data_IF_825461440452
#
_entry.id   IF_825461440452
#
_cell.length_a   1.000
_cell.length_b   1.000
_cell.length_c   1.000
_cell.angle_alpha   90.00
_cell.angle_beta   90.00
_cell.angle_gamma   90.00
#
_symmetry.space_group_name_H-M   'P 1'
#
loop_
_entity.id
_entity.type
_entity.pdbx_description
1 polymer ?
#
# COMPACT_ATOMS: atom_id res chain seq x y z
N UNK A 1 -5.31 -2.44 9.52
CA UNK A 1 -4.66 -2.76 10.28
C UNK A 1 -5.32 -2.00 11.34
N UNK A 2 -5.26 -2.45 12.65
CA UNK A 2 -5.95 -1.70 13.90
C UNK A 2 -4.87 -0.21 14.19
N UNK A 3 -6.12 0.66 14.66
CA UNK A 3 -5.55 1.83 15.30
C UNK A 3 -4.65 2.88 14.12
N UNK A 4 -4.67 2.44 12.88
CA UNK A 4 -3.77 3.52 11.75
C UNK A 4 -4.82 4.61 11.52
N UNK A 5 -6.57 4.65 11.74
CA UNK A 5 -7.42 5.45 10.98
C UNK A 5 -7.28 5.23 9.65
N UNK A 6 -6.63 4.08 8.99
CA UNK A 6 -6.91 3.92 7.40
C UNK A 6 -6.78 2.31 7.10
N UNK A 7 -6.53 2.73 6.19
CA UNK A 7 -6.04 1.08 5.34
C UNK A 7 -4.97 1.55 4.14
N UNK A 8 -4.44 0.49 3.78
CA UNK A 8 -3.21 0.50 2.14
C UNK A 8 -4.91 -0.38 1.32
N UNK A 9 -4.42 0.80 -0.14
CA UNK A 9 -5.03 -0.12 -1.61
C UNK A 9 -3.72 0.26 -2.42
N UNK A 10 -3.71 -0.73 -3.19
CA UNK A 10 -2.94 -1.25 -4.11
C UNK A 10 -3.44 -0.84 -5.85
N UNK A 11 -2.78 -0.42 -6.48
CA UNK A 11 -3.20 -0.40 -8.27
C UNK A 11 -3.40 -1.97 -8.56
N UNK A 12 -4.30 -2.29 -9.52
CA UNK A 12 -5.18 -3.71 -10.09
C UNK A 12 -3.29 -3.60 -11.50
N UNK A 13 -2.66 -5.13 -10.91
CA UNK A 13 -2.12 -5.42 -12.06
C UNK A 13 -2.04 -5.01 -13.80
N UNK A 14 -3.51 -4.65 -14.14
CA UNK A 14 -4.35 -4.32 -15.37
C UNK A 14 -3.79 -2.86 -16.08
N UNK A 15 -4.43 -1.81 -14.76
CA UNK A 15 -3.72 -0.49 -14.75
C UNK A 15 -2.83 0.14 -13.77
N UNK A 16 -1.87 -0.84 -13.71
CA UNK A 16 -0.50 -0.49 -13.43
C UNK A 16 0.39 0.00 -14.41
N UNK A 17 1.02 1.39 -14.11
CA UNK A 17 1.93 2.10 -15.04
C UNK A 17 3.17 1.70 -15.52
N UNK A 18 3.59 0.22 -14.44
CA UNK A 18 4.93 -0.30 -15.04
C UNK A 18 6.37 -0.09 -14.33
N UNK A 19 5.92 1.29 -13.72
CA UNK A 19 7.29 1.69 -13.40
C UNK A 19 8.06 1.33 -12.06
N UNK A 20 9.15 0.66 -12.27
CA UNK A 20 9.37 -0.20 -11.03
C UNK A 20 10.02 0.94 -10.58
N UNK A 21 10.37 2.32 -10.61
CA UNK A 21 10.90 3.50 -9.93
C UNK A 21 9.36 4.21 -9.12
N UNK A 22 8.06 3.97 -9.37
CA UNK A 22 7.14 4.29 -8.47
C UNK A 22 6.75 3.44 -7.84
N UNK A 23 5.64 3.77 -6.32
CA UNK A 23 5.01 2.88 -6.31
C UNK A 23 3.49 2.77 -6.47
N UNK A 24 3.17 1.20 -6.74
CA UNK A 24 1.75 1.44 -6.76
C UNK A 24 0.29 1.12 -5.59
N UNK A 25 1.23 1.75 -4.60
CA UNK A 25 0.48 1.87 -3.09
C UNK A 25 -0.18 3.03 -2.52
N UNK A 26 -0.88 3.08 -2.24
CA UNK A 26 -1.17 4.13 -1.39
C UNK A 26 -1.89 3.92 -0.07
N UNK A 27 -1.84 5.16 0.96
CA UNK A 27 -2.68 4.80 2.25
C UNK A 27 -3.37 5.64 1.73
N UNK A 28 -4.68 5.03 2.21
CA UNK A 28 -5.98 6.07 2.67
C UNK A 28 -6.01 6.06 3.80
N UNK A 29 -6.37 7.47 4.66
CA UNK A 29 -6.77 8.18 5.82
C UNK A 29 -8.21 8.15 5.63
N UNK A 30 -9.06 8.18 6.58
CA UNK A 30 -10.04 7.92 7.17
C UNK A 30 -10.66 8.64 8.71
N UNK A 31 -9.82 8.65 9.41
CA UNK A 31 -9.57 9.32 10.48
C UNK A 31 -10.89 8.69 11.68
N UNK A 32 -11.98 9.22 12.18
CA UNK A 32 -12.71 9.18 12.72
C UNK A 32 -14.34 8.35 11.43
N UNK A 33 -13.91 8.96 10.42
CA UNK A 33 -15.12 8.99 9.58
C UNK A 33 -14.31 7.64 8.44
N UNK A 34 -14.85 6.60 9.25
CA UNK A 34 -14.74 5.22 8.35
C UNK A 34 -15.62 5.30 7.13
N UNK A 35 -15.52 4.97 6.18
CA UNK A 35 -16.41 5.24 4.58
C UNK A 35 -17.16 3.66 4.85
N UNK A 36 -17.11 2.70 5.56
CA UNK A 36 -17.65 1.66 5.66
C UNK A 36 -16.53 0.12 5.07
N UNK A 37 -15.43 0.38 5.43
CA UNK A 37 -14.24 -0.55 5.37
C UNK A 37 -13.91 -1.29 6.43
N UNK A 38 -14.24 -2.54 6.20
CA UNK A 38 -13.78 -3.58 7.53
C UNK A 38 -12.88 -4.79 7.10
N UNK A 39 -12.81 -5.63 7.74
CA UNK A 39 -12.24 -7.16 7.18
C UNK A 39 -12.50 -7.53 6.02
N UNK A 40 -13.64 -7.74 5.44
CA UNK A 40 -14.30 -8.50 4.40
C UNK A 40 -13.93 -7.46 3.12
N UNK A 41 -13.78 -6.11 3.17
CA UNK A 41 -13.43 -5.32 1.98
C UNK A 41 -11.99 -5.92 1.76
N UNK A 42 -10.98 -6.68 2.48
CA UNK A 42 -9.57 -6.82 2.33
C UNK A 42 -9.68 -7.78 1.32
N UNK A 43 -8.77 -7.20 -0.27
CA UNK A 43 -8.29 -8.29 -1.14
C UNK A 43 -9.53 -8.39 -1.76
N UNK A 44 -10.50 -7.15 -2.09
CA UNK A 44 -10.96 -6.64 -2.69
C UNK A 44 -10.99 -5.34 -3.56
N UNK A 45 -11.62 -5.22 -4.79
CA UNK A 45 -11.40 -4.38 -5.93
C UNK A 45 -12.15 -3.21 -4.86
N UNK A 46 -11.44 -1.74 -5.26
CA UNK A 46 -12.62 -0.62 -4.41
C UNK A 46 -12.46 0.04 -5.56
N UNK A 47 -12.87 1.58 -5.36
CA UNK A 47 -13.21 2.54 -6.21
C UNK A 47 -12.92 3.52 -5.48
N UNK A 48 -12.10 4.70 -5.08
CA UNK A 48 -11.91 5.50 -4.23
C UNK A 48 -12.23 6.96 -4.77
N UNK A 49 -12.94 7.93 -4.25
CA UNK A 49 -12.86 9.49 -4.49
C UNK A 49 -12.41 10.38 -3.49
N UNK A 50 -11.37 11.03 -3.43
CA UNK A 50 -10.69 11.32 -2.26
C UNK A 50 -9.91 12.14 -2.49
N UNK A 51 -9.05 13.61 -1.86
CA UNK A 51 -8.36 14.00 -2.08
C UNK A 51 -6.64 13.88 -1.25
N UNK A 52 -5.99 14.23 -2.54
CA UNK A 52 -4.15 14.31 -1.91
C UNK A 52 -4.18 14.76 -1.11
N UNK A 53 -3.08 14.16 -0.01
CA UNK A 53 -2.66 15.00 1.20
C UNK A 53 -1.34 14.28 1.62
N UNK A 54 -0.51 15.11 2.02
CA UNK A 54 0.59 14.65 2.97
C UNK A 54 0.80 14.51 4.56
N UNK A 55 1.05 13.22 5.24
CA UNK A 55 1.52 13.41 6.50
C UNK A 55 2.33 12.53 7.22
N UNK A 56 3.48 13.25 7.85
CA UNK A 56 4.67 12.93 8.41
C UNK A 56 5.25 12.47 7.21
N UNK A 57 5.66 13.04 6.01
CA UNK A 57 6.54 12.44 4.84
C UNK A 57 5.45 11.44 3.90
N UNK A 58 4.60 11.00 4.29
CA UNK A 58 3.76 10.05 3.62
C UNK A 58 2.47 10.28 2.24
N UNK A 59 2.87 10.38 1.22
CA UNK A 59 1.71 10.80 0.65
C UNK A 59 0.35 9.67 0.72
N UNK A 60 -0.55 10.12 0.88
CA UNK A 60 -1.81 9.61 1.36
C UNK A 60 -3.16 10.42 0.53
N UNK A 61 -4.28 9.46 0.51
CA UNK A 61 -5.56 9.75 0.15
C UNK A 61 -5.98 10.05 1.42
N UNK A 62 -7.28 11.61 1.85
CA UNK A 62 -7.97 11.50 2.63
C UNK A 62 -8.92 12.02 2.38
N UNK A 63 -9.74 13.12 2.87
CA UNK A 63 -11.03 13.74 2.56
C UNK A 63 -11.83 12.54 2.03
N UNK A 64 -12.36 11.69 1.87
CA UNK A 64 -12.83 10.95 0.83
C UNK A 64 -14.50 11.12 0.60
N UNK A 65 -14.64 11.33 -0.39
CA UNK A 65 -16.48 11.85 -0.83
C UNK A 65 -16.97 10.57 -1.69
N UNK A 66 -16.18 9.51 -1.74
CA UNK A 66 -16.83 8.11 -2.37
C UNK A 66 -16.06 6.92 -2.37
N UNK A 67 -16.47 6.26 -1.45
CA UNK A 67 -16.22 4.76 -1.50
C UNK A 67 -16.73 3.62 -1.91
N UNK A 68 -16.56 2.40 -2.90
CA UNK A 68 -17.35 1.83 -3.58
C UNK A 68 -16.48 0.39 -3.86
N UNK A 69 -17.05 -0.75 -2.99
CA UNK A 69 -16.43 -1.87 -3.03
C UNK A 69 -17.15 -2.81 -4.17
N UNK A 70 -16.29 -2.83 -5.01
CA UNK A 70 -16.74 -3.85 -7.22
C UNK A 70 -16.32 -5.54 -6.85
N UNK A 71 -15.98 -6.05 -5.86
CA UNK A 71 -16.20 -7.47 -5.26
C UNK A 71 -14.88 -8.11 -5.57
N UNK A 72 -14.87 -9.32 -5.83
CA UNK A 72 -13.55 -10.15 -6.10
C UNK A 72 -12.73 -9.76 -6.89
N UNK A 73 -11.19 -9.50 -7.08
CA UNK A 73 -10.58 -9.12 -8.16
C UNK A 73 -9.07 -10.41 -7.92
N UNK A 74 -8.07 -9.98 -9.09
CA UNK A 74 -7.18 -10.93 -8.85
C UNK A 74 -6.12 -10.03 -7.59
N UNK A 75 -5.69 -10.64 -6.74
CA UNK A 75 -4.24 -9.63 -5.83
C UNK A 75 -3.44 -9.13 -6.74
N UNK A 76 -2.70 -8.63 -6.71
CA UNK A 76 -1.28 -8.05 -7.29
C UNK A 76 -0.60 -9.02 -6.78
N UNK A 77 0.49 -9.60 -7.80
CA UNK A 77 1.92 -10.48 -7.58
C UNK A 77 2.40 -9.89 -6.35
N UNK A 78 3.00 -10.57 -5.75
CA UNK A 78 3.35 -9.82 -4.51
C UNK A 78 5.08 -8.96 -4.97
N UNK A 79 5.60 -8.25 -4.32
CA UNK A 79 6.71 -7.85 -5.00
C UNK A 79 7.76 -8.79 -3.90
N UNK A 80 8.71 -9.31 -4.97
CA UNK A 80 9.63 -9.78 -4.17
C UNK A 80 11.10 -8.84 -3.57
N UNK A 81 11.38 -9.00 -2.50
CA UNK A 81 12.11 -8.50 -1.94
C UNK A 81 13.70 -9.08 -0.87
N UNK A 82 15.06 -8.72 -1.37
CA UNK A 82 15.93 -9.19 -0.95
C UNK A 82 16.71 -8.57 0.26
N UNK A 83 16.78 -9.07 0.87
CA UNK A 83 17.46 -8.47 2.24
C UNK A 83 18.96 -8.56 2.79
N UNK A 84 20.05 -7.30 2.91
CA UNK A 84 20.03 -6.14 2.91
C UNK A 84 19.27 -5.19 1.83
N UNK A 85 18.50 -4.18 1.47
CA UNK A 85 18.62 -3.29 0.65
C UNK A 85 19.94 -2.51 0.88
N UNK A 86 20.50 -1.93 -0.49
CA UNK A 86 21.17 -1.12 -1.03
C UNK A 86 20.88 0.54 -0.23
N UNK A 87 19.95 0.51 -0.79
CA UNK A 87 19.63 2.00 -0.56
C UNK A 87 18.01 2.33 -0.02
N UNK A 88 18.02 3.85 0.35
CA UNK A 88 16.13 3.89 1.24
C UNK A 88 15.39 3.84 -0.04
N UNK A 89 16.00 4.32 -1.31
CA UNK A 89 15.00 5.00 -2.56
C UNK A 89 14.30 2.89 -3.30
N UNK A 90 15.04 2.15 -2.61
CA UNK A 90 14.59 0.36 -2.84
C UNK A 90 12.82 0.53 -1.97
N UNK A 91 12.98 1.30 -0.90
CA UNK A 91 12.01 1.05 0.02
C UNK A 91 11.02 1.86 -0.49
N UNK A 92 10.99 3.21 -0.64
CA UNK A 92 10.27 4.20 -1.15
C UNK A 92 9.34 3.78 -2.56
N UNK A 93 10.21 3.11 -3.36
CA UNK A 93 9.29 2.70 -4.78
C UNK A 93 8.13 1.51 -4.23
N UNK A 94 8.55 0.75 -3.11
CA UNK A 94 7.16 -0.40 -2.45
C UNK A 94 6.59 0.38 -1.30
N UNK A 95 6.49 1.75 -0.67
CA UNK A 95 5.50 2.05 0.17
C UNK A 95 4.18 1.51 0.22
N UNK A 96 3.79 1.19 1.29
CA UNK A 96 2.20 0.61 0.92
C UNK A 96 1.93 -0.63 -0.18
N UNK A 97 2.68 -0.79 -0.50
CA UNK A 97 2.42 -2.38 -1.76
C UNK A 97 2.42 -3.59 -1.24
N UNK A 98 1.81 -4.62 -1.38
CA UNK A 98 1.82 -6.44 -1.12
C UNK A 98 3.61 -6.70 -1.64
N UNK A 99 4.39 -6.85 -0.20
CA UNK A 99 5.60 -7.28 -0.86
C UNK A 99 5.93 -8.69 0.13
N UNK A 100 7.03 -9.58 -0.91
CA UNK A 100 6.92 -10.79 0.43
C UNK A 100 8.84 -10.64 0.21
N UNK A 101 9.42 -11.51 1.43
CA UNK A 101 10.63 -11.24 1.68
C UNK A 101 11.14 -12.67 1.23
N UNK A 102 12.19 -12.35 0.31
CA UNK A 102 12.11 -14.01 -0.88
C UNK A 102 13.54 -14.49 -0.42
N UNK A 103 14.57 -13.69 0.19
CA UNK A 103 15.85 -14.36 1.08
C UNK A 103 16.03 -12.84 1.97
N UNK A 104 17.39 -13.22 2.99
CA UNK A 104 17.61 -12.20 4.03
C UNK A 104 19.38 -12.86 4.14
N UNK A 105 20.17 -12.35 4.22
CA UNK A 105 21.32 -12.70 4.54
C UNK A 105 21.32 -12.30 6.18
N UNK A 106 21.82 -12.95 7.38
CA UNK A 106 22.12 -12.21 8.51
C UNK A 106 22.85 -11.01 8.69
N UNK A 107 22.63 -9.96 9.17
CA UNK A 107 23.46 -8.75 9.17
C UNK A 107 24.22 -9.34 10.11
N UNK A 108 26.00 -9.02 9.81
CA UNK A 108 27.37 -9.68 10.19
C UNK A 108 27.17 -8.81 11.63
N UNK A 109 26.86 -9.32 12.61
CA UNK A 109 26.78 -9.43 14.20
C UNK A 109 28.04 -8.38 14.47
N UNK A 110 27.99 -7.66 14.39
CA UNK A 110 29.63 -6.75 15.62
C UNK A 110 29.08 -6.62 16.52
N UNK A 111 28.97 -7.21 17.96
CA UNK A 111 28.56 -7.20 19.09
C UNK A 111 27.31 -6.80 19.39
#
# INVERSE_FOLDING_TARGET
MPGLSGFFMQEEAADSDGDAATSEGIFVYYGNANPGVDESTVGKLVQISASVSEFRNQTQLSAITDFVVRGAAALPEPVRITLPVSDMGQWERLEGMRVEVASATAAASWW
#
